data_IF_172137001036
#
_entry.id   IF_172137001036
#
_cell.length_a   1.000
_cell.length_b   1.000
_cell.length_c   1.000
_cell.angle_alpha   90.00
_cell.angle_beta   90.00
_cell.angle_gamma   90.00
#
_symmetry.space_group_name_H-M   'P 1'
#
loop_
_entity.id
_entity.type
_entity.pdbx_description
1 polymer ?
#
# COMPACT_ATOMS: atom_id res chain seq x y z
N UNK A 1 13.60 -1.02 55.50
CA UNK A 1 12.61 -1.70 54.32
C UNK A 1 11.86 0.02 54.06
N UNK A 2 11.55 0.78 54.60
CA UNK A 2 11.15 2.19 53.90
C UNK A 2 12.11 2.59 52.26
N UNK A 3 13.03 2.23 52.35
CA UNK A 3 14.37 2.91 50.80
C UNK A 3 13.79 1.63 49.92
N UNK A 4 13.09 0.34 50.41
CA UNK A 4 12.47 -0.46 48.99
C UNK A 4 11.60 -0.06 48.20
N UNK A 5 10.17 1.00 48.80
CA UNK A 5 9.96 1.37 48.14
C UNK A 5 9.87 2.63 47.16
N UNK A 6 10.44 3.60 47.30
CA UNK A 6 11.28 4.18 46.78
C UNK A 6 11.79 3.81 45.50
N UNK A 7 12.53 2.91 45.32
CA UNK A 7 13.06 2.21 44.62
C UNK A 7 12.07 1.38 43.23
N UNK A 8 11.15 0.38 43.78
CA UNK A 8 9.76 0.37 43.09
C UNK A 8 9.31 1.50 42.40
N UNK A 9 8.66 2.85 43.21
CA UNK A 9 8.18 3.67 42.41
C UNK A 9 9.57 4.29 41.79
N UNK A 10 10.38 4.57 41.30
CA UNK A 10 11.27 5.24 40.08
C UNK A 10 11.41 4.52 38.85
N UNK A 11 11.15 3.05 39.06
CA UNK A 11 10.66 1.68 37.91
C UNK A 11 9.62 2.49 37.22
N UNK A 12 8.91 2.41 38.08
CA UNK A 12 7.23 2.57 37.38
C UNK A 12 7.36 3.80 36.52
N UNK A 13 7.89 5.02 36.56
CA UNK A 13 7.80 5.99 35.98
C UNK A 13 8.56 5.91 34.79
N UNK A 14 9.43 5.25 34.08
CA UNK A 14 9.96 4.83 33.36
C UNK A 14 9.06 3.84 32.20
N UNK A 15 8.36 3.47 32.31
CA UNK A 15 7.72 2.38 31.65
C UNK A 15 6.67 2.74 30.73
N UNK A 16 6.30 4.26 30.79
CA UNK A 16 5.39 5.20 30.04
C UNK A 16 5.27 5.56 28.81
N UNK A 17 6.93 5.25 28.22
CA UNK A 17 7.10 6.64 26.68
C UNK A 17 7.58 5.59 25.16
N UNK A 18 6.42 3.98 25.58
CA UNK A 18 6.19 3.61 24.38
C UNK A 18 5.45 4.63 23.55
N UNK A 19 6.04 5.85 22.66
CA UNK A 19 5.18 6.56 21.56
C UNK A 19 5.52 5.31 20.23
N UNK A 20 4.60 4.86 20.07
CA UNK A 20 4.32 4.30 18.64
C UNK A 20 4.94 5.17 17.74
N UNK A 21 6.00 5.38 16.92
CA UNK A 21 6.66 6.18 15.85
C UNK A 21 5.42 5.97 14.50
N UNK A 22 4.26 6.55 14.26
CA UNK A 22 3.69 6.74 13.09
C UNK A 22 5.08 6.92 11.88
N UNK A 23 5.31 6.34 11.02
CA UNK A 23 6.01 7.00 9.90
C UNK A 23 5.18 7.64 9.05
N UNK A 24 4.97 9.00 9.03
CA UNK A 24 4.41 9.36 8.09
C UNK A 24 4.85 9.09 6.44
N UNK A 25 3.67 8.01 5.91
CA UNK A 25 4.21 7.40 4.92
C UNK A 25 3.71 8.91 3.52
N UNK A 26 4.40 8.80 2.18
CA UNK A 26 4.38 9.48 1.50
C UNK A 26 2.93 9.34 0.84
N UNK A 27 2.18 9.75 0.19
CA UNK A 27 0.81 9.79 -0.81
C UNK A 27 1.50 9.88 -2.15
N UNK A 28 0.72 8.43 -2.79
CA UNK A 28 1.12 7.93 -4.29
C UNK A 28 -0.25 8.50 -5.01
N UNK A 29 -0.57 9.39 -5.95
CA UNK A 29 -2.13 9.06 -7.00
C UNK A 29 -1.30 8.80 -8.33
N UNK A 30 -2.79 7.68 -8.20
CA UNK A 30 -2.63 6.85 -9.52
C UNK A 30 -4.33 7.15 -10.39
N UNK A 31 -3.77 7.18 -11.42
CA UNK A 31 -5.05 7.39 -12.32
C UNK A 31 -5.45 6.59 -12.73
N UNK A 32 -6.79 5.88 -12.01
CA UNK A 32 -7.79 5.15 -12.50
C UNK A 32 -7.79 4.21 -14.11
N UNK A 33 -7.52 3.45 -14.36
CA UNK A 33 -7.12 3.16 -15.77
C UNK A 33 -7.79 1.70 -16.16
N UNK A 34 -9.23 1.59 -16.68
CA UNK A 34 -9.92 0.32 -16.38
C UNK A 34 -9.62 -0.84 -17.59
N UNK A 35 -8.19 -0.21 -18.09
CA UNK A 35 -7.72 -1.32 -19.28
C UNK A 35 -6.66 -1.81 -18.38
N UNK A 36 -5.75 -1.47 -17.09
CA UNK A 36 -5.02 -2.17 -16.04
C UNK A 36 -5.19 -2.50 -15.22
N UNK A 37 -6.23 -1.65 -14.57
CA UNK A 37 -6.49 -2.14 -13.17
C UNK A 37 -8.42 -3.01 -12.97
N UNK A 38 -8.11 -3.74 -13.05
CA UNK A 38 -9.22 -4.89 -13.44
C UNK A 38 -9.97 -5.42 -12.28
N UNK A 39 -11.28 -5.24 -12.17
CA UNK A 39 -12.16 -5.70 -10.76
C UNK A 39 -11.43 -7.48 -10.75
N UNK A 40 -11.55 -8.10 -9.19
CA UNK A 40 -11.48 -9.50 -9.09
C UNK A 40 -13.00 -9.90 -9.87
N UNK A 41 -12.76 -11.34 -9.64
CA UNK A 41 -14.00 -12.07 -10.65
C UNK A 41 -14.64 -12.85 -9.72
N UNK A 42 -14.53 -13.09 -8.38
CA UNK A 42 -15.01 -13.61 -7.57
C UNK A 42 -15.82 -12.52 -6.75
N UNK A 43 -15.86 -11.30 -7.28
CA UNK A 43 -17.46 -10.40 -5.93
C UNK A 43 -16.60 -9.76 -5.78
N UNK A 44 -15.15 -9.99 -5.32
CA UNK A 44 -14.42 -9.07 -4.01
C UNK A 44 -14.63 -7.83 -4.52
N UNK A 45 -14.07 -6.60 -3.86
CA UNK A 45 -13.70 -4.81 -4.51
C UNK A 45 -12.20 -5.09 -4.46
N UNK A 46 -11.89 -6.06 -4.56
CA UNK A 46 -10.34 -5.96 -5.05
C UNK A 46 -9.46 -5.32 -6.51
N UNK A 47 -8.68 -4.99 -6.73
CA UNK A 47 -8.12 -4.65 -8.18
C UNK A 47 -6.91 -5.49 -8.45
N UNK A 48 -7.15 -5.79 -9.40
CA UNK A 48 -6.30 -7.07 -10.15
C UNK A 48 -5.76 -5.65 -11.17
N UNK A 49 -4.05 -6.42 -10.79
CA UNK A 49 -3.45 -6.03 -12.21
C UNK A 49 -3.39 -6.86 -13.28
N UNK A 50 -3.18 -5.87 -14.56
CA UNK A 50 -3.46 -6.95 -15.91
C UNK A 50 -1.87 -7.41 -16.41
N UNK A 51 -0.74 -7.46 -15.53
CA UNK A 51 0.56 -7.53 -15.43
C UNK A 51 0.72 -8.97 -14.67
N UNK A 52 0.16 -9.22 -13.35
CA UNK A 52 -0.19 -10.15 -12.24
C UNK A 52 0.24 -11.55 -12.96
N UNK A 53 1.11 -11.96 -12.24
CA UNK A 53 1.56 -13.50 -12.48
C UNK A 53 1.12 -14.41 -11.69
N UNK A 54 1.09 -15.54 -12.03
CA UNK A 54 0.82 -16.93 -11.24
C UNK A 54 1.44 -17.39 -10.04
N UNK A 55 2.43 -16.93 -9.63
CA UNK A 55 3.08 -17.80 -8.71
C UNK A 55 2.68 -16.82 -7.24
N UNK A 56 1.96 -15.84 -7.46
CA UNK A 56 1.30 -15.33 -5.89
C UNK A 56 0.95 -14.46 -6.79
N UNK A 57 -0.22 -13.61 -6.18
CA UNK A 57 -1.35 -12.10 -7.33
C UNK A 57 -0.89 -11.08 -6.12
N UNK A 58 -0.39 -9.87 -6.89
CA UNK A 58 -0.48 -8.49 -5.84
C UNK A 58 -2.15 -8.12 -6.52
N UNK A 59 -2.58 -7.26 -5.45
CA UNK A 59 -3.76 -6.97 -5.81
C UNK A 59 -3.41 -5.74 -4.62
N UNK A 60 -4.62 -4.84 -5.14
CA UNK A 60 -5.23 -3.69 -4.47
C UNK A 60 -6.62 -3.83 -3.52
N UNK A 61 -6.43 -4.10 -2.21
CA UNK A 61 -7.80 -3.95 -1.70
C UNK A 61 -8.56 -2.63 -1.69
N UNK A 62 -9.19 -2.44 -1.60
CA UNK A 62 -10.45 -0.75 -1.75
C UNK A 62 -10.50 -1.03 -0.14
N UNK A 63 -10.31 0.13 0.85
CA UNK A 63 -10.54 0.87 1.89
C UNK A 63 -12.06 2.04 1.81
N UNK A 64 -11.64 2.73 1.47
CA UNK A 64 -12.39 3.90 1.70
C UNK A 64 -12.49 4.65 0.17
N UNK A 65 -13.62 5.67 0.03
CA UNK A 65 -13.63 6.55 -1.36
C UNK A 65 -14.24 8.12 -0.37
N UNK A 66 -12.77 8.99 -0.50
CA UNK A 66 -12.94 10.29 -0.80
C UNK A 66 -13.23 10.88 -1.91
N UNK A 67 -13.77 12.23 -1.50
CA UNK A 67 -14.05 12.85 -2.87
C UNK A 67 -13.47 14.65 -2.33
N UNK A 68 -12.55 15.16 -3.61
CA UNK A 68 -12.15 16.56 -3.45
C UNK A 68 -10.89 16.71 -2.86
N UNK A 69 -10.53 15.43 -2.37
CA UNK A 69 -8.69 15.44 -2.49
C UNK A 69 -8.26 16.67 -3.16
N UNK A 70 -7.13 17.56 -2.72
CA UNK A 70 -6.44 18.14 -3.73
C UNK A 70 -4.95 17.90 -3.94
N UNK A 71 -5.42 17.10 -5.16
CA UNK A 71 -4.16 16.33 -5.41
C UNK A 71 -2.77 17.06 -5.87
N UNK A 72 -1.97 16.80 -6.00
CA UNK A 72 -1.03 17.15 -6.54
C UNK A 72 -0.04 17.13 -8.22
N UNK A 73 -0.12 15.67 -8.30
CA UNK A 73 0.56 15.40 -9.38
C UNK A 73 -0.06 13.73 -9.27
N UNK A 74 -1.28 13.51 -10.70
CA UNK A 74 -1.77 12.06 -10.35
C UNK A 74 -0.91 11.44 -12.02
N UNK A 75 -0.54 10.60 -11.66
CA UNK A 75 0.73 9.61 -11.91
C UNK A 75 -0.41 8.37 -12.80
N UNK A 76 0.27 7.81 -14.08
CA UNK A 76 -0.17 6.39 -14.89
C UNK A 76 0.12 5.44 -14.20
N UNK A 77 -0.10 4.54 -13.65
CA UNK A 77 0.04 3.18 -12.49
C UNK A 77 1.05 2.40 -13.94
N UNK A 78 0.39 1.91 -15.13
CA UNK A 78 1.02 1.43 -16.03
C UNK A 78 2.40 1.86 -16.58
N UNK A 79 2.60 3.17 -16.44
CA UNK A 79 3.87 3.75 -17.31
C UNK A 79 4.28 3.76 -15.58
N UNK A 80 3.99 3.57 -14.43
CA UNK A 80 5.09 3.83 -13.09
C UNK A 80 4.94 2.59 -13.40
N UNK A 81 4.54 1.66 -13.04
CA UNK A 81 4.99 -0.17 -13.19
C UNK A 81 5.96 -0.29 -13.77
N UNK A 82 5.55 -0.36 -14.96
CA UNK A 82 6.56 -0.36 -16.55
C UNK A 82 8.26 0.08 -16.60
N UNK A 83 8.17 1.15 -15.86
CA UNK A 83 9.26 2.16 -15.87
C UNK A 83 10.34 1.63 -14.67
N UNK A 84 9.80 1.09 -13.62
CA UNK A 84 10.20 0.54 -12.30
C UNK A 84 11.31 -0.62 -12.53
N UNK A 85 12.24 -0.93 -11.16
CA UNK A 85 13.11 -1.82 -11.28
C UNK A 85 11.92 -3.59 -11.37
N UNK A 86 10.65 -3.28 -10.93
CA UNK A 86 10.04 -4.56 -10.67
C UNK A 86 9.36 -5.09 -11.92
N UNK A 87 9.54 -4.37 -13.03
CA UNK A 87 9.31 -4.69 -14.22
C UNK A 87 9.86 -5.07 -15.37
N UNK A 88 10.09 -6.62 -16.07
CA UNK A 88 11.11 -7.22 -17.01
C UNK A 88 9.97 -7.29 -17.97
N UNK A 89 10.39 -6.18 -19.17
CA UNK A 89 9.43 -6.33 -20.54
C UNK A 89 10.13 -7.81 -21.25
N UNK A 90 11.34 -8.50 -21.44
CA UNK A 90 11.66 -9.25 -21.89
C UNK A 90 11.66 -10.80 -21.28
N UNK A 91 10.72 -10.72 -20.33
CA UNK A 91 10.70 -12.13 -19.19
C UNK A 91 8.76 -12.49 -19.45
N UNK A 92 9.55 -14.07 -19.37
CA UNK A 92 7.87 -14.64 -19.47
C UNK A 92 7.45 -14.05 -18.41
N UNK A 93 7.60 -13.84 -16.68
CA UNK A 93 7.04 -12.93 -15.34
C UNK A 93 7.66 -11.64 -15.66
N UNK A 94 6.90 -11.11 -16.40
CA UNK A 94 6.82 -9.46 -16.65
C UNK A 94 7.29 -8.54 -15.33
N UNK A 95 6.19 -9.40 -14.45
CA UNK A 95 6.38 -8.44 -12.73
C UNK A 95 6.12 -9.35 -11.63
N UNK A 96 7.37 -8.47 -10.77
CA UNK A 96 7.38 -9.56 -9.78
C UNK A 96 6.67 -8.75 -8.66
N UNK A 97 5.26 -9.44 -8.68
CA UNK A 97 4.10 -8.94 -7.82
C UNK A 97 4.52 -8.66 -6.27
N UNK A 98 5.48 -9.99 -5.44
CA UNK A 98 5.87 -9.59 -4.64
C UNK A 98 6.50 -8.40 -4.19
N UNK A 99 7.42 -8.05 -4.85
CA UNK A 99 8.21 -6.58 -4.85
C UNK A 99 7.40 -5.59 -4.85
N UNK A 100 6.44 -5.54 -5.71
CA UNK A 100 5.17 -4.63 -6.15
C UNK A 100 4.65 -4.22 -4.37
N UNK A 101 4.25 -5.22 -3.92
CA UNK A 101 3.89 -4.95 -2.80
C UNK A 101 4.60 -4.31 -1.70
N UNK A 102 5.88 -5.17 -1.71
CA UNK A 102 6.82 -4.32 -0.50
C UNK A 102 6.82 -3.05 -0.94
N UNK A 103 6.95 -2.63 -2.27
CA UNK A 103 7.13 -1.41 -2.56
C UNK A 103 5.59 -0.07 -1.85
N UNK A 104 4.87 -0.65 -2.47
CA UNK A 104 3.42 -0.01 -2.01
C UNK A 104 2.92 0.00 -0.53
N UNK A 105 3.34 -1.15 0.24
CA UNK A 105 2.76 -0.83 1.51
C UNK A 105 3.94 0.66 2.26
N UNK A 106 4.89 0.66 1.48
CA UNK A 106 5.39 2.01 2.52
C UNK A 106 4.90 3.31 2.11
N UNK A 107 3.93 2.98 0.88
CA UNK A 107 3.01 4.62 0.60
C UNK A 107 1.86 4.38 0.96
N UNK A 108 0.87 5.49 1.43
CA UNK A 108 -0.85 5.53 1.08
C UNK A 108 -0.98 5.71 -0.33
N UNK A 109 -1.96 4.66 -0.91
CA UNK A 109 -2.09 5.12 -2.37
C UNK A 109 -3.08 5.18 -2.89
N UNK A 110 -3.69 6.42 -3.76
CA UNK A 110 -4.92 6.45 -4.12
C UNK A 110 -5.37 6.25 -5.56
N UNK A 111 -5.84 5.33 -5.89
CA UNK A 111 -6.75 5.58 -7.11
C UNK A 111 -7.73 6.51 -7.92
N UNK A 112 -7.11 7.65 -8.54
CA UNK A 112 -8.05 8.62 -8.76
C UNK A 112 -8.81 8.89 -10.54
N UNK A 113 -10.47 8.63 -9.99
CA UNK A 113 -11.01 8.17 -11.03
C UNK A 113 -12.15 9.36 -10.90
N UNK A 114 -11.84 10.75 -11.73
CA UNK A 114 -12.55 12.09 -12.15
C UNK A 114 -12.58 12.52 -10.52
N UNK A 115 -13.02 12.72 -9.64
CA UNK A 115 -13.26 13.33 -8.24
C UNK A 115 -13.50 12.34 -7.14
N UNK A 116 -13.48 11.08 -7.70
CA UNK A 116 -13.37 9.72 -6.87
C UNK A 116 -11.66 9.93 -6.34
N UNK A 117 -11.42 9.53 -5.34
CA UNK A 117 -9.74 8.96 -4.62
C UNK A 117 -10.46 8.39 -3.71
N UNK A 118 -10.05 6.81 -4.57
CA UNK A 118 -10.13 5.89 -4.18
C UNK A 118 -9.01 5.10 -3.17
N UNK A 119 -8.72 5.23 -1.60
CA UNK A 119 -7.81 4.30 -0.96
C UNK A 119 -7.70 3.16 -0.93
N UNK A 120 -6.62 2.47 -1.52
CA UNK A 120 -6.35 1.09 -2.00
C UNK A 120 -4.82 1.15 -0.67
N UNK A 121 -5.18 -0.38 -0.15
CA UNK A 121 -4.15 -0.92 0.60
C UNK A 121 -3.08 -2.10 -0.54
N UNK A 122 -2.34 -2.30 -0.60
CA UNK A 122 -1.70 -3.42 -1.38
C UNK A 122 -1.54 -4.88 -0.26
N UNK A 123 -1.46 -5.79 -1.41
CA UNK A 123 -1.67 -6.94 -1.09
C UNK A 123 -0.90 -7.82 -1.66
N UNK A 124 -0.81 -9.21 -1.48
CA UNK A 124 0.15 -10.34 -1.59
C UNK A 124 -0.26 -12.12 -1.26
N UNK A 125 -0.83 -12.17 -2.51
CA UNK A 125 -1.38 -13.69 -1.48
C UNK A 125 -0.45 -14.51 -3.10
N UNK A 126 -0.57 -15.98 -1.81
CA UNK A 126 0.32 -17.53 -2.68
C UNK A 126 -0.12 -18.15 -3.01
N UNK A 127 -0.44 -18.34 -4.06
CA UNK A 127 -1.59 -19.47 -4.59
C UNK A 127 -1.24 -20.82 -4.18
#
# INVERSE_FOLDING_TARGET
MKNIFYLTFVIILLSFNSKAQSIDKDTLFFKFDRNYILGAKDGSDDFLLADSNSDGTFYFERKETTYNLKSKKVKCLKKFIHNSEFYRKKNHRKLNDFRLYEYFEKYVVFLVNKNEYIHVESRFEIE
#
